data_IF_846635352739
#
_entry.id   IF_846635352739
#
_cell.length_a   1.000
_cell.length_b   1.000
_cell.length_c   1.000
_cell.angle_alpha   90.00
_cell.angle_beta   90.00
_cell.angle_gamma   90.00
#
_symmetry.space_group_name_H-M   'P 1'
#
loop_
_entity.id
_entity.type
_entity.pdbx_description
1 polymer ?
#
# COMPACT_ATOMS: atom_id res chain seq x y z
N UNK A 1 -4.56 10.48 16.55
CA UNK A 1 -2.91 10.88 16.70
C UNK A 1 -2.26 11.02 15.08
N UNK A 2 -1.68 10.04 14.54
CA UNK A 2 -1.39 10.19 12.74
C UNK A 2 -2.37 11.77 12.32
N UNK A 3 -3.83 11.06 11.84
CA UNK A 3 -4.48 11.87 10.86
C UNK A 3 -5.02 13.18 11.53
N UNK A 4 -4.88 13.25 12.82
CA UNK A 4 -5.13 14.64 13.68
C UNK A 4 -3.62 15.36 13.52
N UNK A 5 -2.81 15.05 13.10
CA UNK A 5 -1.57 15.79 12.74
C UNK A 5 -1.03 16.05 11.05
N UNK A 6 -1.85 15.59 10.65
CA UNK A 6 -1.62 15.94 9.00
C UNK A 6 -0.75 14.96 8.34
N UNK A 7 -0.35 13.86 9.13
CA UNK A 7 0.86 12.92 8.46
C UNK A 7 0.06 11.83 7.72
N UNK A 8 0.70 11.64 6.28
CA UNK A 8 0.15 10.12 5.56
C UNK A 8 0.65 8.78 6.11
N UNK A 9 0.42 7.90 6.27
CA UNK A 9 0.17 6.51 6.74
C UNK A 9 0.21 5.86 5.60
N UNK A 10 1.76 4.93 6.15
CA UNK A 10 1.97 3.70 5.03
C UNK A 10 1.78 2.49 5.62
N UNK A 11 0.95 2.03 5.55
CA UNK A 11 0.78 0.25 6.48
C UNK A 11 1.08 -0.73 5.39
N UNK A 12 2.24 -1.40 6.04
CA UNK A 12 3.21 -2.66 5.47
C UNK A 12 2.95 -3.46 5.88
N UNK A 13 3.06 -4.71 4.93
CA UNK A 13 3.18 -6.26 5.07
C UNK A 13 1.17 -6.62 4.67
N UNK A 14 0.66 -5.88 3.75
CA UNK A 14 -0.81 -6.34 3.56
C UNK A 14 -0.70 -7.36 1.81
N UNK A 15 -1.34 -8.58 2.97
CA UNK A 15 -1.14 -9.83 2.19
C UNK A 15 -2.58 -10.38 2.07
N UNK A 16 -3.37 -9.86 2.26
CA UNK A 16 -4.68 -10.33 2.16
C UNK A 16 -5.79 -8.72 1.54
N UNK A 17 -6.89 -9.08 0.68
CA UNK A 17 -7.51 -8.13 0.62
C UNK A 17 -8.71 -7.38 1.92
N UNK A 18 -8.77 -8.48 2.48
CA UNK A 18 -9.60 -8.14 4.43
C UNK A 18 -8.69 -6.88 5.01
N UNK A 19 -7.14 -7.42 4.49
CA UNK A 19 -5.76 -6.07 5.40
C UNK A 19 -6.27 -4.79 5.00
N UNK A 20 -6.40 -5.27 3.09
CA UNK A 20 -6.37 -3.76 2.52
C UNK A 20 -7.27 -3.11 3.07
N UNK A 21 -8.96 -3.97 2.67
CA UNK A 21 -10.25 -3.24 2.82
C UNK A 21 -10.26 -2.49 4.73
N UNK A 22 -9.84 -3.26 5.47
CA UNK A 22 -10.13 -2.90 6.68
C UNK A 22 -9.08 -1.72 7.47
N UNK A 23 -8.03 -1.52 6.18
CA UNK A 23 -6.82 -0.15 6.22
C UNK A 23 -7.48 1.20 5.92
N UNK A 24 -7.82 0.56 4.31
CA UNK A 24 -8.55 1.68 3.90
C UNK A 24 -10.04 2.33 4.17
N UNK A 25 -11.06 1.48 5.22
CA UNK A 25 -11.78 1.83 5.38
C UNK A 25 -11.23 2.87 7.02
N UNK A 26 -10.23 2.59 7.63
CA UNK A 26 -9.51 3.35 8.80
C UNK A 26 -8.99 4.30 8.13
N UNK A 27 -9.04 5.00 6.70
CA UNK A 27 -8.81 5.72 6.42
C UNK A 27 -6.78 5.88 6.17
N UNK A 28 -6.29 5.18 6.05
CA UNK A 28 -5.03 4.49 5.68
C UNK A 28 -4.95 4.88 4.12
N UNK A 29 -3.74 5.95 3.61
CA UNK A 29 -3.70 6.45 2.35
C UNK A 29 -2.66 5.54 1.83
N UNK A 30 -1.79 5.09 1.96
CA UNK A 30 -0.55 4.20 1.55
C UNK A 30 -0.60 2.90 1.98
N UNK A 31 0.05 1.84 1.64
CA UNK A 31 -0.03 0.73 1.54
C UNK A 31 1.10 0.12 0.66
N UNK A 32 2.09 -1.47 1.20
CA UNK A 32 2.95 -1.95 0.93
C UNK A 32 2.46 -3.85 1.24
N UNK A 33 2.67 -4.42 -0.01
CA UNK A 33 3.07 -5.79 0.89
C UNK A 33 2.93 -6.66 -0.09
N UNK A 34 2.58 -7.89 0.04
CA UNK A 34 2.21 -8.99 -1.33
C UNK A 34 1.10 -9.35 -2.07
N UNK A 35 0.09 -8.60 -1.37
CA UNK A 35 -1.55 -8.56 -2.15
C UNK A 35 -1.30 -7.59 -2.92
N UNK A 36 -0.47 -6.80 -2.98
CA UNK A 36 -0.68 -5.27 -3.73
C UNK A 36 0.67 -5.39 -4.82
N UNK A 37 1.73 -6.03 -4.25
CA UNK A 37 2.95 -6.54 -5.39
C UNK A 37 3.98 -6.88 -4.35
N UNK A 38 4.47 -7.95 -4.83
CA UNK A 38 6.06 -7.90 -4.10
C UNK A 38 7.24 -6.84 -4.76
N UNK A 39 8.38 -6.87 -3.88
CA UNK A 39 9.02 -6.61 -4.96
C UNK A 39 9.59 -6.74 -5.93
N UNK A 40 10.29 -5.97 -7.11
CA UNK A 40 9.76 -6.27 -8.32
C UNK A 40 11.44 -5.55 -8.87
N UNK A 41 12.27 -5.77 -9.96
CA UNK A 41 13.31 -5.66 -10.55
C UNK A 41 13.18 -3.92 -11.11
N UNK A 42 13.41 -3.23 -11.63
CA UNK A 42 13.15 -2.24 -12.55
C UNK A 42 12.87 -2.31 -13.40
N UNK A 43 13.01 -3.20 -14.47
CA UNK A 43 12.26 -3.80 -15.74
C UNK A 43 10.65 -3.84 -15.53
N UNK A 44 10.49 -4.60 -14.56
CA UNK A 44 9.24 -4.82 -14.09
C UNK A 44 8.39 -3.86 -13.68
N UNK A 45 9.20 -3.25 -12.84
CA UNK A 45 8.72 -1.94 -12.23
C UNK A 45 8.08 -0.57 -13.41
N UNK A 46 9.21 -0.63 -14.67
CA UNK A 46 8.79 0.39 -15.56
C UNK A 46 7.35 -0.55 -16.31
N UNK A 47 7.27 -1.59 -16.18
CA UNK A 47 6.07 -2.55 -16.94
C UNK A 47 4.94 -1.51 -16.27
N UNK A 48 5.02 -1.90 -14.96
CA UNK A 48 4.16 -1.51 -13.78
C UNK A 48 3.59 -0.16 -14.13
N UNK A 49 4.39 0.72 -14.47
CA UNK A 49 4.41 2.40 -14.72
C UNK A 49 3.82 2.73 -15.73
N UNK A 50 3.80 2.21 -16.26
CA UNK A 50 3.11 1.98 -17.88
C UNK A 50 2.04 1.78 -18.49
N UNK A 51 1.35 1.08 -17.29
CA UNK A 51 -0.11 -0.16 -17.62
C UNK A 51 -0.93 0.86 -16.69
#
# INVERSE_FOLDING_TARGET
MSHEMGFKIVAEGIETEKQQTLLTDAGVQLGQGYYISRPVPLGELIDLLEA
#
